data_IF_307606657330
#
_entry.id   IF_307606657330
#
_cell.length_a   1.000
_cell.length_b   1.000
_cell.length_c   1.000
_cell.angle_alpha   90.00
_cell.angle_beta   90.00
_cell.angle_gamma   90.00
#
_symmetry.space_group_name_H-M   'P 1'
#
loop_
_entity.id
_entity.type
_entity.pdbx_description
1 polymer ?
#
# COMPACT_ATOMS: atom_id res chain seq x y z
N UNK A 1 -12.25 0.40 13.98
CA UNK A 1 -12.15 1.62 13.03
C UNK A 1 -10.30 1.89 12.76
N UNK A 2 -10.06 1.47 12.07
CA UNK A 2 -8.99 1.96 11.11
C UNK A 2 -9.21 3.70 10.95
N UNK A 3 -8.08 4.31 11.13
CA UNK A 3 -7.95 6.07 10.91
C UNK A 3 -7.46 6.03 9.34
N UNK A 4 -7.97 6.80 8.36
CA UNK A 4 -7.34 6.90 7.18
C UNK A 4 -6.11 7.82 7.48
N UNK A 5 -5.92 8.54 8.18
CA UNK A 5 -4.47 9.03 8.53
C UNK A 5 -3.59 7.87 8.52
N UNK A 6 -3.67 6.90 9.51
CA UNK A 6 -2.54 5.71 9.52
C UNK A 6 -2.47 5.14 8.05
N UNK A 7 -3.60 5.01 7.13
CA UNK A 7 -3.40 4.22 5.89
C UNK A 7 -2.73 5.00 5.21
N UNK A 8 -2.44 6.37 5.15
CA UNK A 8 -2.22 7.15 4.41
C UNK A 8 -0.72 6.91 4.83
N UNK A 9 -0.28 7.32 6.13
CA UNK A 9 1.17 6.93 6.43
C UNK A 9 1.80 5.11 5.82
N UNK A 10 0.65 4.47 5.81
CA UNK A 10 0.90 3.06 5.50
C UNK A 10 1.28 3.09 4.01
N UNK A 11 0.48 3.96 3.19
CA UNK A 11 0.83 3.95 1.92
C UNK A 11 2.36 4.83 1.43
N UNK A 12 2.43 6.17 2.18
CA UNK A 12 4.04 5.93 2.36
C UNK A 12 5.15 5.86 2.28
N UNK A 13 4.87 4.62 3.59
CA UNK A 13 6.12 4.40 4.01
C UNK A 13 6.27 2.91 2.77
N UNK A 14 5.37 2.09 2.24
CA UNK A 14 5.62 1.61 1.06
C UNK A 14 6.16 1.99 -0.14
N UNK A 15 5.19 3.47 -0.36
CA UNK A 15 6.13 3.84 -1.60
C UNK A 15 7.18 3.74 -1.74
N UNK A 16 7.98 4.24 0.26
CA UNK A 16 9.31 5.00 0.07
C UNK A 16 10.59 3.64 0.46
N UNK A 17 10.05 2.87 0.87
CA UNK A 17 10.43 1.62 0.72
C UNK A 17 10.53 0.48 -0.22
N UNK A 18 9.83 1.44 -1.17
CA UNK A 18 9.57 0.48 -2.67
C UNK A 18 10.91 0.31 -3.60
N UNK A 19 11.57 -0.03 -4.00
CA UNK A 19 12.59 0.20 -5.12
C UNK A 19 12.04 -1.11 -6.58
N UNK A 20 11.47 -0.48 -7.28
CA UNK A 20 10.66 -0.92 -8.60
C UNK A 20 11.60 -0.64 -9.87
N UNK A 21 11.57 -1.76 -10.53
CA UNK A 21 12.35 -1.46 -12.24
C UNK A 21 11.44 -0.76 -13.63
N UNK A 22 11.88 -0.09 -14.03
CA UNK A 22 11.38 0.69 -15.24
C UNK A 22 10.89 -1.04 -16.41
N UNK A 23 9.52 -1.38 -16.51
CA UNK A 23 9.53 -2.62 -17.86
C UNK A 23 8.00 -1.70 -18.01
N UNK A 24 8.18 -2.96 -19.40
CA UNK A 24 6.21 -3.05 -19.88
C UNK A 24 5.68 -2.76 -18.93
N UNK A 25 5.85 -3.12 -17.86
CA UNK A 25 4.23 -3.75 -16.92
C UNK A 25 4.18 -2.34 -15.64
N UNK A 26 5.12 -1.52 -16.43
CA UNK A 26 4.88 0.15 -16.08
C UNK A 26 6.07 0.51 -15.19
N UNK A 27 5.89 2.33 -16.01
CA UNK A 27 7.12 2.76 -14.93
C UNK A 27 7.65 2.91 -13.53
N UNK A 28 8.41 2.92 -13.25
CA UNK A 28 9.02 3.38 -11.20
C UNK A 28 7.72 3.85 -10.93
N UNK A 29 7.46 5.33 -10.96
CA UNK A 29 6.27 5.87 -10.43
C UNK A 29 5.22 5.05 -10.53
N UNK A 30 4.78 4.21 -11.31
CA UNK A 30 3.62 3.88 -11.37
C UNK A 30 3.63 2.42 -10.33
N UNK A 31 4.84 1.90 -10.56
CA UNK A 31 4.86 0.70 -9.70
C UNK A 31 4.81 0.83 -8.52
N UNK A 32 5.85 2.25 -7.91
CA UNK A 32 5.83 3.35 -6.54
C UNK A 32 4.37 3.15 -5.94
N UNK A 33 3.34 3.93 -7.28
CA UNK A 33 2.12 4.58 -6.66
C UNK A 33 1.36 3.01 -6.02
N UNK A 34 1.71 2.01 -6.85
CA UNK A 34 0.96 0.55 -6.90
C UNK A 34 1.16 -0.40 -5.47
N UNK A 35 2.59 0.11 -5.45
CA UNK A 35 3.01 -0.81 -3.92
C UNK A 35 2.01 -0.26 -2.34
N UNK A 36 2.08 1.35 -2.46
CA UNK A 36 1.19 1.63 -1.28
C UNK A 36 -0.16 1.23 -1.46
N UNK A 37 -0.69 1.45 -2.76
CA UNK A 37 -2.47 1.20 -3.12
C UNK A 37 -2.98 -0.28 -2.74
N UNK A 38 -1.27 -1.62 -2.83
CA UNK A 38 -1.68 -3.03 -2.24
C UNK A 38 -1.52 -2.98 -1.00
N UNK A 39 -0.35 -2.05 -0.36
CA UNK A 39 -0.50 -1.74 1.51
C UNK A 39 -1.32 -1.88 1.85
N UNK A 40 -2.20 -0.84 1.26
CA UNK A 40 -3.23 -0.70 2.48
C UNK A 40 -4.32 -1.07 2.17
N UNK A 41 -4.67 -1.92 0.72
CA UNK A 41 -5.88 -2.69 0.66
C UNK A 41 -5.42 -4.54 1.45
N UNK A 42 -4.61 -4.58 1.42
CA UNK A 42 -3.44 -5.93 2.12
C UNK A 42 -4.15 -5.29 4.02
N UNK A 43 -4.11 -4.54 4.45
CA UNK A 43 -4.03 -4.12 5.81
C UNK A 43 -5.76 -3.97 5.99
N UNK A 44 -6.69 -3.52 5.24
CA UNK A 44 -7.93 -3.36 5.46
C UNK A 44 -8.44 -5.14 5.39
N UNK A 45 -8.09 -5.75 4.41
CA UNK A 45 -8.33 -7.07 4.31
C UNK A 45 -8.05 -7.95 5.24
N UNK A 46 -6.26 -7.80 6.63
CA UNK A 46 -6.07 -8.12 7.94
C UNK A 46 -7.31 -7.54 9.06
N UNK A 47 -7.59 -6.57 8.82
CA UNK A 47 -8.77 -5.85 9.69
C UNK A 47 -9.36 -6.74 9.49
N UNK A 48 -10.50 -6.69 8.81
CA UNK A 48 -11.91 -7.42 8.72
C UNK A 48 -11.18 -8.95 8.53
N UNK A 49 -10.64 -9.89 8.57
CA UNK A 49 -9.86 -11.10 8.97
C UNK A 49 -9.83 -11.57 10.76
N UNK A 50 -8.84 -10.10 11.11
CA UNK A 50 -8.44 -10.28 12.77
C UNK A 50 -10.11 -10.22 13.34
N UNK A 51 -11.41 -10.57 12.58
CA UNK A 51 -12.35 -10.41 14.04
C UNK A 51 -13.48 -9.33 13.56
N UNK A 52 -12.68 -8.28 12.37
CA UNK A 52 -12.86 -6.99 12.54
C UNK A 52 -12.33 -6.12 13.78
N UNK A 53 -12.84 -5.15 13.87
CA UNK A 53 -12.69 -3.62 14.76
C UNK A 53 -13.85 -3.44 14.53
#
# INVERSE_FOLDING_TARGET
>A
KLDDAAMQELDAAAQAAASPIDDKRGTIAFRTKVSGVLARRAAAIALTRAGSN
#
